data_IF_552774239227
#
_entry.id   IF_552774239227
#
_cell.length_a   1.000
_cell.length_b   1.000
_cell.length_c   1.000
_cell.angle_alpha   90.00
_cell.angle_beta   90.00
_cell.angle_gamma   90.00
#
_symmetry.space_group_name_H-M   'P 1'
#
loop_
_entity.id
_entity.type
_entity.pdbx_description
1 polymer ?
#
# COMPACT_ATOMS: atom_id res chain seq x y z
N UNK A 1 -12.12 -16.28 -28.11
CA UNK A 1 -11.84 -15.02 -27.78
C UNK A 1 -11.28 -14.84 -26.06
N UNK A 2 -9.96 -14.61 -25.87
CA UNK A 2 -9.45 -14.63 -24.48
C UNK A 2 -9.40 -13.23 -24.02
N UNK A 3 -10.11 -13.10 -22.95
CA UNK A 3 -10.63 -12.02 -21.97
C UNK A 3 -9.30 -12.35 -21.54
N UNK A 4 -8.29 -11.24 -22.32
CA UNK A 4 -6.95 -10.86 -21.44
C UNK A 4 -7.29 -9.75 -20.75
N UNK A 5 -7.41 -9.14 -18.93
CA UNK A 5 -8.09 -8.05 -18.49
C UNK A 5 -6.95 -7.38 -18.63
N UNK A 6 -6.84 -6.02 -18.40
CA UNK A 6 -5.69 -4.77 -18.26
C UNK A 6 -5.06 -4.85 -17.25
N UNK A 7 -3.96 -4.97 -16.96
CA UNK A 7 -3.11 -4.61 -15.87
C UNK A 7 -3.76 -3.62 -14.79
N UNK A 8 -3.83 -3.90 -13.61
CA UNK A 8 -4.49 -2.53 -12.61
C UNK A 8 -3.31 -1.57 -12.30
N UNK A 9 -3.87 -0.48 -12.32
CA UNK A 9 -2.85 0.60 -11.92
C UNK A 9 -2.77 0.92 -10.25
N UNK A 10 -1.94 0.50 -9.77
CA UNK A 10 -1.89 0.70 -8.10
C UNK A 10 -0.94 2.01 -7.02
N UNK A 11 -2.01 2.30 -6.72
CA UNK A 11 -1.40 3.64 -5.95
C UNK A 11 -0.87 2.88 -3.96
N UNK A 12 0.13 3.79 -3.71
CA UNK A 12 0.15 3.85 -2.26
C UNK A 12 0.66 5.78 -1.91
N UNK A 13 -0.59 5.68 -0.75
CA UNK A 13 -0.28 6.70 0.32
C UNK A 13 -0.37 6.49 1.59
N UNK A 14 0.05 7.29 1.95
CA UNK A 14 0.28 7.64 3.45
C UNK A 14 -0.98 8.84 4.13
N UNK A 15 -1.68 8.22 4.98
CA UNK A 15 -2.32 8.90 5.89
C UNK A 15 -2.46 9.75 7.45
N UNK A 16 -2.81 10.91 7.88
CA UNK A 16 -3.11 11.09 9.58
C UNK A 16 -3.95 10.49 9.94
N UNK A 17 -3.48 10.03 10.58
CA UNK A 17 -4.13 9.02 11.79
C UNK A 17 -5.14 7.56 11.35
N UNK A 18 -5.86 7.68 10.59
CA UNK A 18 -6.69 6.65 10.14
C UNK A 18 -6.82 6.48 8.50
N UNK A 19 -8.03 5.42 8.25
CA UNK A 19 -8.38 5.78 6.74
C UNK A 19 -9.33 6.94 6.50
N UNK A 20 -9.93 7.55 7.12
CA UNK A 20 -10.00 8.67 6.71
C UNK A 20 -9.29 10.20 6.86
N UNK A 21 -8.46 9.95 6.78
CA UNK A 21 -7.13 10.91 7.10
C UNK A 21 -6.98 11.29 5.50
N UNK A 22 -6.35 12.89 6.36
CA UNK A 22 -5.61 13.03 4.72
C UNK A 22 -4.32 13.07 4.53
N UNK A 23 -4.30 12.81 3.23
CA UNK A 23 -2.09 12.42 2.90
C UNK A 23 -1.72 13.32 3.48
N UNK A 24 -0.63 12.61 3.60
CA UNK A 24 0.58 13.65 4.38
C UNK A 24 1.95 13.12 3.46
N UNK A 25 2.47 14.06 3.76
CA UNK A 25 4.16 14.19 3.06
C UNK A 25 5.31 14.15 4.27
N UNK A 26 5.04 14.16 5.69
CA UNK A 26 5.89 14.46 6.33
C UNK A 26 4.82 14.31 7.89
N UNK A 27 5.88 13.48 8.86
CA UNK A 27 5.16 13.04 10.19
C UNK A 27 6.23 13.26 11.62
N UNK A 28 5.63 13.20 12.18
CA UNK A 28 6.32 13.05 13.86
C UNK A 28 7.01 12.14 14.19
N UNK A 29 7.56 12.01 15.50
CA UNK A 29 7.94 10.91 16.26
C UNK A 29 6.79 10.70 16.83
N UNK A 30 6.24 9.42 17.02
CA UNK A 30 5.04 9.66 17.69
C UNK A 30 3.51 9.57 17.09
N UNK A 31 3.58 10.06 15.84
CA UNK A 31 2.17 10.32 14.90
C UNK A 31 1.75 8.86 14.78
N UNK A 32 0.47 8.50 14.70
CA UNK A 32 -0.47 7.51 14.33
C UNK A 32 -0.63 7.62 12.52
N UNK A 33 0.04 7.07 11.80
CA UNK A 33 -0.52 6.92 10.42
C UNK A 33 -0.89 5.93 9.97
N UNK A 34 -2.13 6.17 8.88
CA UNK A 34 -2.55 4.74 7.91
C UNK A 34 -1.80 4.69 6.57
N UNK A 35 -1.33 3.25 6.09
CA UNK A 35 -0.75 2.80 4.97
C UNK A 35 -1.84 2.43 4.02
N UNK A 36 -2.09 3.30 2.92
CA UNK A 36 -3.17 2.66 2.31
C UNK A 36 -2.69 2.62 0.97
N UNK A 37 -2.84 1.17 0.04
CA UNK A 37 -2.82 0.58 -1.17
C UNK A 37 -4.09 0.69 -1.87
N UNK A 38 -4.47 0.88 -2.91
CA UNK A 38 -5.45 0.74 -4.05
C UNK A 38 -4.46 0.93 -4.93
N UNK A 39 -6.07 -0.20 -5.61
CA UNK A 39 -5.52 -0.60 -7.05
C UNK A 39 -6.68 -0.81 -7.69
N UNK A 40 -6.60 0.11 -9.18
CA UNK A 40 -7.90 0.29 -10.13
C UNK A 40 -7.52 -0.44 -10.83
N UNK A 41 -8.80 -1.00 -11.45
CA UNK A 41 -9.40 -2.05 -12.54
C UNK A 41 -10.33 -1.51 -13.24
N UNK A 42 -10.46 -2.00 -14.94
CA UNK A 42 -12.06 -1.49 -15.03
C UNK A 42 -13.24 -3.14 -15.48
N UNK A 43 -12.59 -4.21 -15.07
CA UNK A 43 -12.75 -5.21 -14.87
C UNK A 43 -13.13 -6.01 -13.64
N UNK A 44 -14.86 -5.97 -12.77
CA UNK A 44 -14.60 -6.41 -11.22
C UNK A 44 -14.65 -8.07 -11.93
N UNK A 45 -13.62 -8.43 -10.97
CA UNK A 45 -13.92 -10.02 -10.89
C UNK A 45 -12.56 -10.65 -11.01
N UNK A 46 -12.07 -10.10 -11.63
CA UNK A 46 -10.36 -10.68 -12.38
C UNK A 46 -9.29 -10.93 -11.64
N UNK A 47 -9.39 -9.41 -10.26
CA UNK A 47 -8.26 -9.26 -9.36
C UNK A 47 -8.60 -9.29 -8.47
N UNK A 48 -7.90 -9.39 -7.06
CA UNK A 48 -7.77 -9.01 -5.80
C UNK A 48 -6.54 -9.02 -5.50
N UNK A 49 -6.76 -8.04 -4.59
CA UNK A 49 -5.13 -7.69 -3.68
C UNK A 49 -4.81 -7.87 -2.59
N UNK A 50 -3.60 -8.51 -2.52
CA UNK A 50 -2.88 -8.69 -1.13
C UNK A 50 -1.56 -8.01 -0.97
N UNK A 51 -1.29 -7.58 0.16
CA UNK A 51 -0.02 -6.63 0.70
C UNK A 51 0.69 -7.86 0.98
N UNK A 52 2.00 -8.52 -0.04
CA UNK A 52 2.53 -9.23 0.41
C UNK A 52 3.92 -9.14 1.22
N UNK A 53 3.97 -8.20 1.18
CA UNK A 53 5.43 -7.83 2.04
C UNK A 53 5.81 -6.13 2.28
N UNK A 54 5.81 -5.76 3.04
CA UNK A 54 6.11 -4.64 3.16
C UNK A 54 7.49 -4.08 4.44
N UNK A 55 8.67 -3.02 4.60
CA UNK A 55 9.48 -2.70 4.85
C UNK A 55 9.69 -1.14 5.18
N UNK A 56 9.76 -0.92 6.24
CA UNK A 56 11.05 0.26 6.41
C UNK A 56 11.74 0.01 6.48
N UNK A 57 12.71 1.09 5.12
CA UNK A 57 14.45 1.59 5.09
C UNK A 57 14.49 2.75 5.91
N UNK A 58 15.90 2.49 7.13
CA UNK A 58 16.11 3.89 7.33
C UNK A 58 17.21 4.51 6.41
N UNK A 59 17.23 4.11 4.62
CA UNK A 59 18.31 5.13 4.12
C UNK A 59 19.71 4.08 4.45
N UNK A 60 20.30 3.87 5.31
CA UNK A 60 21.35 3.01 5.59
C UNK A 60 21.28 1.47 5.68
N UNK A 61 20.55 1.70 4.97
CA UNK A 61 20.60 -0.82 4.50
C UNK A 61 19.91 -1.08 5.72
N UNK A 62 19.19 -0.47 6.88
CA UNK A 62 18.31 -1.61 8.13
C UNK A 62 16.84 -1.48 7.50
N UNK A 63 16.13 -2.44 7.42
CA UNK A 63 14.84 -2.51 7.00
C UNK A 63 14.19 -3.66 7.74
N UNK A 64 13.10 -2.56 8.80
CA UNK A 64 12.58 -3.05 9.73
C UNK A 64 11.16 -3.75 9.03
N UNK A 65 10.60 -4.86 9.07
CA UNK A 65 9.31 -5.61 8.34
C UNK A 65 8.26 -5.34 9.26
N UNK A 66 7.04 -4.45 8.06
CA UNK A 66 6.33 -4.40 8.76
C UNK A 66 4.80 -5.05 8.56
N UNK A 67 5.23 -5.61 7.13
CA UNK A 67 4.58 -6.80 6.81
C UNK A 67 5.14 -8.03 5.97
N UNK A 68 5.00 -9.42 6.67
CA UNK A 68 5.60 -10.66 6.20
C UNK A 68 5.35 -11.10 5.16
N UNK A 69 5.78 -11.80 4.59
CA UNK A 69 5.57 -12.60 3.50
C UNK A 69 4.37 -13.61 3.40
N UNK A 70 3.21 -13.78 4.58
CA UNK A 70 2.53 -13.75 4.58
C UNK A 70 0.89 -13.35 4.23
N UNK A 71 1.69 -11.94 4.24
CA UNK A 71 0.44 -10.68 4.15
C UNK A 71 -0.14 -10.44 5.54
#
# INVERSE_FOLDING_TARGET
>A
MILQPEMPVCEYTVLSGGPEGDTIASLNLGDTIYHRWSCDYQKDGFYCMRLHTCTADDGQGNLQPIIDTNG
#
